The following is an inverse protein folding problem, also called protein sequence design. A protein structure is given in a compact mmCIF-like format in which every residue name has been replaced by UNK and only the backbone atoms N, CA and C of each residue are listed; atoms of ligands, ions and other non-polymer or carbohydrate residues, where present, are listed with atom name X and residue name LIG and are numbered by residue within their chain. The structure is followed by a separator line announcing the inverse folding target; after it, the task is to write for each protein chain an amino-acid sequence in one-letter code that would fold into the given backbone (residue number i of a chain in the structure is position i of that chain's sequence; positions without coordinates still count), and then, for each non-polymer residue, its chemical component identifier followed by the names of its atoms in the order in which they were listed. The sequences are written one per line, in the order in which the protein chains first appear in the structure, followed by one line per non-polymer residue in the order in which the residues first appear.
data_IF_698586176073
#
_entry.id   IF_698586176073
#
_cell.length_a   1.000
_cell.length_b   1.000
_cell.length_c   1.000
_cell.angle_alpha   90.00
_cell.angle_beta   90.00
_cell.angle_gamma   90.00
#
_symmetry.space_group_name_H-M   'P 1'
#
loop_
_entity.id
_entity.type
_entity.pdbx_description
1 polymer ?
#
# COMPACT_ATOMS: atom_id res chain seq x y z
N UNK A 1 -30.26 -45.33 4.88
CA UNK A 1 -29.23 -44.30 3.74
C UNK A 1 -30.14 -42.91 4.46
N UNK A 2 -31.20 -42.88 5.50
CA UNK A 2 -31.65 -41.66 5.36
C UNK A 2 -31.77 -40.10 6.75
N UNK A 3 -30.62 -41.54 7.25
CA UNK A 3 -30.72 -40.58 9.26
C UNK A 3 -29.56 -39.86 9.09
N UNK A 4 -28.58 -39.56 7.81
CA UNK A 4 -27.58 -38.86 8.39
C UNK A 4 -27.33 -37.08 7.79
N UNK A 5 -28.61 -37.28 6.94
CA UNK A 5 -29.27 -35.61 6.31
C UNK A 5 -29.77 -34.89 6.98
N UNK A 6 -30.87 -35.49 8.05
CA UNK A 6 -31.98 -34.87 8.68
C UNK A 6 -31.22 -34.38 10.31
N UNK A 7 -30.06 -34.67 10.99
CA UNK A 7 -29.51 -34.62 12.11
C UNK A 7 -28.37 -33.78 11.90
N UNK A 8 -27.58 -33.53 11.08
CA UNK A 8 -26.44 -32.56 10.86
C UNK A 8 -27.27 -31.21 9.53
N UNK A 9 -28.28 -31.05 9.84
CA UNK A 9 -28.79 -30.31 8.26
C UNK A 9 -28.52 -29.18 8.77
N UNK A 10 -28.66 -28.70 10.12
CA UNK A 10 -28.48 -27.12 10.55
C UNK A 10 -26.81 -26.89 10.43
N UNK A 11 -25.83 -27.84 10.89
CA UNK A 11 -24.68 -27.49 10.91
C UNK A 11 -23.81 -27.56 9.70
N UNK A 12 -24.57 -28.29 8.81
CA UNK A 12 -24.14 -28.04 7.18
C UNK A 12 -24.56 -26.80 6.17
N UNK A 13 -25.87 -26.85 7.27
CA UNK A 13 -26.56 -25.39 6.16
C UNK A 13 -25.90 -24.36 6.64
N UNK A 14 -25.58 -24.10 8.00
CA UNK A 14 -24.92 -23.14 8.45
C UNK A 14 -23.34 -23.07 7.91
N UNK A 15 -22.73 -24.45 7.76
CA UNK A 15 -21.14 -23.95 6.93
C UNK A 15 -21.50 -24.01 5.91
N UNK A 16 -22.46 -24.08 4.88
CA UNK A 16 -23.21 -23.69 3.57
C UNK A 16 -23.40 -22.13 3.13
N UNK A 17 -24.02 -21.84 4.08
CA UNK A 17 -24.19 -20.42 4.26
C UNK A 17 -22.95 -19.49 4.57
N UNK A 18 -22.02 -19.90 5.48
CA UNK A 18 -20.72 -19.55 5.80
C UNK A 18 -20.02 -19.21 4.24
N UNK A 19 -19.65 -20.93 3.66
CA UNK A 19 -19.39 -20.58 2.75
C UNK A 19 -19.65 -19.57 1.36
N UNK A 20 -20.96 -19.43 1.28
CA UNK A 20 -22.08 -18.86 0.46
C UNK A 20 -21.87 -17.27 1.03
N UNK A 21 -21.01 -16.98 2.02
CA UNK A 21 -20.81 -15.43 1.52
C UNK A 21 -19.65 -15.14 1.59
N UNK A 22 -19.47 -13.95 0.20
CA UNK A 22 -17.82 -13.75 0.16
C UNK A 22 -17.91 -12.18 0.79
N UNK A 23 -17.17 -11.85 1.58
CA UNK A 23 -16.32 -10.73 2.24
C UNK A 23 -15.36 -9.85 1.12
N UNK A 24 -16.06 -8.78 0.61
CA UNK A 24 -15.07 -8.28 -0.56
C UNK A 24 -14.55 -6.68 1.02
N UNK A 25 -13.00 -6.52 1.06
CA UNK A 25 -12.72 -5.42 1.79
C UNK A 25 -13.12 -4.11 1.36
N UNK A 26 -13.21 -3.10 2.35
CA UNK A 26 -13.63 -1.69 1.88
C UNK A 26 -13.02 -0.87 2.37
N UNK A 27 -11.27 -0.52 1.88
CA UNK A 27 -9.99 -0.29 2.85
C UNK A 27 -10.75 1.34 2.80
N UNK A 28 -10.41 2.14 3.86
CA UNK A 28 -10.29 2.94 4.80
C UNK A 28 -9.41 3.64 3.82
N UNK A 29 -9.41 5.37 3.97
CA UNK A 29 -8.55 6.30 3.55
C UNK A 29 -7.60 6.72 4.73
N UNK A 30 -6.59 6.13 4.90
CA UNK A 30 -5.25 6.57 5.49
C UNK A 30 -5.07 8.36 5.78
N UNK A 31 -5.03 8.69 6.75
CA UNK A 31 -5.19 9.70 7.45
C UNK A 31 -3.74 10.54 7.09
N UNK A 32 -3.93 11.92 6.77
CA UNK A 32 -2.87 12.59 6.38
C UNK A 32 -1.47 13.16 7.44
N UNK A 33 -0.70 12.85 7.25
CA UNK A 33 0.55 13.84 7.73
C UNK A 33 0.77 15.24 7.44
N UNK A 34 0.86 15.65 8.10
CA UNK A 34 0.86 17.21 7.66
C UNK A 34 2.06 18.05 8.74
N UNK A 35 3.02 19.16 7.77
CA UNK A 35 3.80 20.13 8.61
C UNK A 35 3.14 21.01 9.53
N UNK A 36 3.56 21.79 10.61
CA UNK A 36 2.92 22.96 11.50
C UNK A 36 2.00 23.80 10.27
N UNK A 37 2.53 23.95 9.59
CA UNK A 37 1.71 25.09 8.18
C UNK A 37 0.61 24.47 7.66
N UNK A 38 0.52 22.67 7.51
CA UNK A 38 -0.55 21.89 7.09
C UNK A 38 -0.30 21.84 5.52
N UNK A 39 1.20 22.10 5.34
CA UNK A 39 1.91 21.81 3.94
C UNK A 39 1.74 19.50 4.51
N UNK A 40 1.41 18.74 3.57
CA UNK A 40 1.19 17.52 3.05
C UNK A 40 2.60 17.02 3.02
N UNK A 41 2.86 15.77 3.96
CA UNK A 41 4.20 15.38 3.96
C UNK A 41 3.89 14.14 3.63
N UNK A 42 2.88 13.38 4.00
CA UNK A 42 2.42 11.87 3.15
C UNK A 42 0.49 12.27 3.57
N UNK A 43 0.26 11.77 2.18
CA UNK A 43 -1.23 11.78 1.72
C UNK A 43 -1.32 10.57 1.01
N UNK A 44 -2.70 9.75 1.03
CA UNK A 44 -3.18 8.79 0.70
C UNK A 44 -4.53 9.02 -0.54
N UNK A 45 -3.84 8.67 -1.93
CA UNK A 45 -4.19 8.93 -3.28
C UNK A 45 -4.64 7.47 -3.70
N UNK A 46 -5.53 7.86 -3.81
CA UNK A 46 -6.96 6.82 -4.11
C UNK A 46 -6.64 6.43 -5.51
N UNK A 47 -6.15 4.81 -5.72
CA UNK A 47 -6.44 4.25 -7.04
C UNK A 47 -7.47 2.60 -7.52
N UNK A 48 -7.15 1.77 -8.07
CA UNK A 48 -7.77 1.09 -8.06
C UNK A 48 -6.70 -0.46 -8.36
N UNK A 49 -7.24 -1.48 -7.68
CA UNK A 49 -6.42 -2.92 -8.14
C UNK A 49 -7.36 -3.81 -9.12
N UNK A 50 -6.71 -4.47 -9.94
CA UNK A 50 -7.15 -5.04 -10.65
C UNK A 50 -7.52 -6.23 -10.55
N UNK A 51 -8.64 -7.23 -10.49
CA UNK A 51 -8.68 -9.09 -10.42
C UNK A 51 -9.22 -9.49 -11.04
N UNK A 52 -8.70 -10.52 -11.73
CA UNK A 52 -9.19 -11.36 -12.88
C UNK A 52 -9.85 -12.51 -11.80
N UNK A 53 -10.85 -12.38 -12.69
CA UNK A 53 -12.10 -13.75 -12.22
C UNK A 53 -11.53 -14.92 -13.23
N UNK A 54 -11.12 -15.87 -12.67
CA UNK A 54 -10.54 -16.86 -14.20
C UNK A 54 -12.23 -18.25 -14.42
N UNK A 55 -12.78 -18.20 -13.73
CA UNK A 55 -14.45 -19.10 -13.79
C UNK A 55 -14.59 -18.12 -15.22
N UNK A 56 -14.75 -16.94 -14.68
CA UNK A 56 -15.49 -16.08 -16.15
C UNK A 56 -14.52 -15.84 -17.23
N UNK A 57 -13.31 -16.32 -17.01
CA UNK A 57 -12.50 -16.03 -18.57
C UNK A 57 -12.15 -17.94 -19.17
N UNK A 58 -12.71 -18.40 -19.68
CA UNK A 58 -12.84 -19.25 -20.55
C UNK A 58 -12.38 -19.26 -21.86
N UNK A 59 -11.12 -19.42 -21.81
CA UNK A 59 -10.44 -18.75 -23.35
C UNK A 59 -11.09 -19.87 -24.43
N UNK A 60 -10.96 -20.75 -24.06
CA UNK A 60 -11.23 -22.32 -24.79
C UNK A 60 -12.55 -22.12 -25.58
N UNK A 61 -13.97 -21.61 -25.23
CA UNK A 61 -14.81 -21.45 -25.48
C UNK A 61 -15.52 -20.21 -25.51
N UNK A 62 -14.82 -19.17 -26.12
CA UNK A 62 -15.18 -17.62 -26.16
C UNK A 62 -15.98 -18.07 -27.92
N UNK A 63 -16.98 -17.30 -27.77
CA UNK A 63 -16.92 -16.58 -28.86
C UNK A 63 -16.59 -15.44 -29.49
N UNK A 64 -16.60 -15.36 -31.29
CA UNK A 64 -16.10 -14.15 -31.82
C UNK A 64 -16.07 -12.53 -30.94
N UNK A 65 -16.97 -12.21 -30.62
CA UNK A 65 -17.20 -11.38 -29.91
C UNK A 65 -16.24 -11.49 -28.30
N UNK A 66 -16.37 -12.20 -27.71
CA UNK A 66 -15.95 -12.32 -26.02
C UNK A 66 -14.38 -12.29 -26.56
N UNK A 67 -14.24 -12.90 -27.82
CA UNK A 67 -12.40 -12.73 -28.01
C UNK A 67 -12.06 -11.42 -28.49
N UNK A 68 -12.91 -10.88 -29.40
CA UNK A 68 -12.72 -9.27 -29.60
C UNK A 68 -12.30 -8.46 -28.18
N UNK A 69 -13.72 -8.29 -27.56
CA UNK A 69 -13.77 -7.55 -26.01
C UNK A 69 -12.69 -7.96 -25.35
N UNK A 70 -11.77 -9.49 -25.19
CA UNK A 70 -10.92 -10.13 -24.44
C UNK A 70 -9.51 -9.51 -24.89
N UNK A 71 -9.18 -9.12 -26.16
CA UNK A 71 -8.43 -8.61 -26.85
C UNK A 71 -8.27 -7.14 -26.75
N UNK A 72 -9.19 -6.92 -26.91
CA UNK A 72 -9.21 -5.01 -26.50
C UNK A 72 -9.07 -4.93 -25.09
N UNK A 73 -9.67 -5.57 -24.39
CA UNK A 73 -9.45 -5.47 -22.90
C UNK A 73 -8.29 -5.70 -22.18
N UNK A 74 -7.46 -6.53 -22.54
CA UNK A 74 -5.85 -6.73 -22.27
C UNK A 74 -5.41 -5.47 -22.90
N UNK A 75 -5.18 -4.76 -24.36
CA UNK A 75 -4.70 -4.33 -24.92
C UNK A 75 -4.55 -2.75 -24.30
N UNK A 76 -5.68 -2.42 -23.58
CA UNK A 76 -5.83 -1.32 -22.59
C UNK A 76 -5.37 -1.21 -21.66
N UNK A 77 -5.49 -2.71 -20.99
CA UNK A 77 -4.15 -2.81 -19.65
C UNK A 77 -2.75 -3.20 -20.10
N UNK A 78 -2.55 -3.51 -21.01
CA UNK A 78 -1.07 -3.43 -21.10
C UNK A 78 -0.73 -2.02 -21.73
N UNK A 79 -1.42 -0.83 -22.61
CA UNK A 79 -1.10 -0.15 -22.42
C UNK A 79 -0.90 1.16 -21.51
N UNK A 80 -2.41 0.76 -20.88
CA UNK A 80 -2.20 1.69 -19.58
C UNK A 80 -1.90 1.54 -17.82
N UNK A 81 -1.85 0.33 -17.98
CA UNK A 81 -1.30 -0.21 -16.40
C UNK A 81 0.14 -0.92 -16.69
N UNK A 82 0.84 -1.02 -17.48
CA UNK A 82 2.02 -1.71 -18.06
C UNK A 82 2.37 -3.20 -17.26
N UNK A 83 1.00 -3.87 -17.63
CA UNK A 83 1.14 -5.30 -17.94
C UNK A 83 1.53 -6.09 -18.71
N UNK A 84 2.36 -6.62 -18.89
CA UNK A 84 2.55 -7.65 -20.09
C UNK A 84 1.76 -8.65 -20.45
N UNK A 85 1.39 -8.98 -21.90
CA UNK A 85 0.36 -10.12 -22.03
C UNK A 85 1.08 -11.31 -21.50
N UNK A 86 2.67 -11.56 -21.24
CA UNK A 86 3.28 -12.60 -20.53
C UNK A 86 2.95 -12.67 -19.27
N UNK A 87 3.20 -11.24 -18.28
CA UNK A 87 2.66 -11.45 -17.15
C UNK A 87 1.39 -12.03 -16.84
N UNK A 88 0.50 -11.47 -17.60
CA UNK A 88 -1.03 -12.25 -17.48
C UNK A 88 -0.94 -13.76 -17.69
N UNK A 89 -1.10 -14.04 -18.98
CA UNK A 89 -0.56 -15.62 -19.30
C UNK A 89 -0.28 -16.49 -18.19
N UNK A 90 1.08 -15.84 -17.56
CA UNK A 90 2.19 -16.70 -16.40
C UNK A 90 1.25 -16.71 -15.39
N UNK A 91 0.60 -16.13 -15.38
CA UNK A 91 -0.87 -16.20 -13.49
C UNK A 91 -1.96 -16.60 -14.04
N UNK A 92 -2.62 -16.61 -15.33
CA UNK A 92 -3.83 -17.32 -15.65
C UNK A 92 -3.60 -18.66 -15.69
N UNK A 93 -2.64 -19.61 -16.18
CA UNK A 93 -1.97 -20.65 -16.48
C UNK A 93 -1.85 -21.12 -14.98
N UNK A 94 -1.68 -20.74 -13.81
CA UNK A 94 -1.62 -21.26 -12.53
C UNK A 94 -3.02 -21.97 -12.29
N UNK A 95 -3.20 -23.21 -11.97
CA UNK A 95 -4.16 -23.82 -11.68
C UNK A 95 -4.47 -24.19 -10.80
N UNK A 96 -4.01 -23.18 -9.48
CA UNK A 96 -3.98 -23.21 -8.01
C UNK A 96 -4.78 -22.09 -7.72
N UNK A 97 -4.91 -21.44 -8.37
CA UNK A 97 -5.58 -19.83 -8.09
C UNK A 97 -6.92 -19.85 -8.97
N UNK A 98 -8.04 -19.16 -8.52
CA UNK A 98 -9.10 -19.17 -8.83
C UNK A 98 -9.27 -17.86 -9.41
N UNK A 99 -9.12 -16.76 -8.77
CA UNK A 99 -8.58 -15.46 -8.88
C UNK A 99 -7.37 -14.38 -8.50
N UNK A 100 -7.06 -13.80 -9.31
CA UNK A 100 -5.52 -13.21 -9.25
C UNK A 100 -5.63 -11.76 -9.06
N UNK A 101 -4.66 -11.00 -8.30
CA UNK A 101 -4.46 -9.52 -8.25
C UNK A 101 -3.90 -9.71 -9.83
N UNK A 102 -4.22 -8.70 -11.15
CA UNK A 102 -3.58 -8.95 -12.03
C UNK A 102 -2.67 -7.28 -11.61
N UNK A 103 -3.05 -6.70 -11.12
CA UNK A 103 -2.52 -5.20 -11.38
C UNK A 103 -2.79 -4.62 -9.85
N UNK A 104 -2.27 -3.87 -8.88
CA UNK A 104 -2.78 -2.68 -8.23
C UNK A 104 -1.93 -1.80 -8.46
N UNK A 105 -2.82 -0.96 -7.80
CA UNK A 105 -2.66 0.47 -7.93
C UNK A 105 -2.65 1.52 -9.57
N UNK A 106 -3.58 0.43 -10.54
CA UNK A 106 -4.15 0.98 -11.34
C UNK A 106 -4.94 2.58 -11.50
N UNK A 107 -4.60 3.54 -12.28
CA UNK A 107 -5.05 5.25 -12.79
C UNK A 107 -5.74 5.07 -12.45
N UNK A 108 -6.78 6.09 -12.52
CA UNK A 108 -8.60 6.21 -12.97
C UNK A 108 -8.73 6.54 -14.08
N UNK A 109 -7.79 6.56 -15.21
CA UNK A 109 -7.84 7.16 -16.35
C UNK A 109 -7.47 5.06 -16.93
N UNK A 110 -6.91 4.04 -16.51
CA UNK A 110 -7.01 2.88 -16.90
C UNK A 110 -8.04 2.07 -16.67
N UNK A 111 -9.22 2.68 -15.30
CA UNK A 111 -10.07 2.02 -14.89
C UNK A 111 -11.40 2.36 -15.67
N UNK A 112 -11.33 3.72 -15.92
CA UNK A 112 -12.50 4.47 -16.52
C UNK A 112 -12.62 4.09 -18.08
N UNK A 113 -11.44 3.72 -18.69
CA UNK A 113 -11.48 2.81 -20.16
C UNK A 113 -11.85 1.61 -20.01
N UNK A 114 -11.72 0.44 -18.74
CA UNK A 114 -12.30 -0.70 -18.61
C UNK A 114 -13.18 -0.58 -18.41
N UNK A 115 -14.14 0.21 -17.66
CA UNK A 115 -15.15 0.44 -17.29
C UNK A 115 -16.15 0.12 -18.68
N UNK A 116 -15.97 0.87 -19.20
CA UNK A 116 -16.98 1.31 -20.44
C UNK A 116 -16.84 -0.42 -21.38
N UNK A 117 -15.88 -0.86 -21.45
CA UNK A 117 -16.15 -2.11 -21.92
C UNK A 117 -16.66 -3.36 -21.24
N UNK A 118 -17.16 -3.07 -19.57
CA UNK A 118 -17.50 -4.29 -18.92
C UNK A 118 -17.48 -6.03 -19.03
N UNK A 119 -15.88 -5.98 -18.64
CA UNK A 119 -15.56 -7.26 -19.06
C UNK A 119 -15.80 -8.17 -18.07
N UNK A 120 -16.83 -9.43 -17.98
CA UNK A 120 -17.33 -9.98 -16.70
C UNK A 120 -16.01 -10.65 -16.49
N UNK A 121 -15.25 -10.71 -16.63
CA UNK A 121 -13.98 -11.54 -16.04
C UNK A 121 -12.75 -10.17 -15.45
N UNK A 122 -13.21 -9.62 -15.44
CA UNK A 122 -12.58 -8.46 -14.58
C UNK A 122 -13.01 -7.71 -13.25
N UNK A 123 -12.91 -7.77 -12.20
CA UNK A 123 -12.87 -6.84 -10.87
C UNK A 123 -12.45 -6.12 -10.71
N UNK A 124 -12.37 -4.86 -10.62
CA UNK A 124 -12.42 -3.35 -10.34
C UNK A 124 -12.82 -3.13 -8.82
N UNK A 125 -11.07 -2.92 -7.75
CA UNK A 125 -11.53 -2.82 -6.25
C UNK A 125 -10.90 -1.26 -6.21
N UNK A 126 -11.12 -0.51 -4.87
CA UNK A 126 -10.71 1.16 -4.80
C UNK A 126 -10.21 0.15 -4.00
N UNK A 127 -8.68 0.94 -3.72
CA UNK A 127 -7.44 0.66 -3.38
C UNK A 127 -7.04 2.19 -2.56
N UNK A 128 -5.92 2.36 -2.29
CA UNK A 128 -4.86 3.69 -1.52
C UNK A 128 -3.85 3.24 -1.62
N UNK A 129 -3.09 4.23 -2.23
CA UNK A 129 -1.51 4.14 -2.23
C UNK A 129 -1.12 5.12 -1.40
N UNK A 130 -0.37 4.58 -0.67
CA UNK A 130 0.44 6.26 0.82
C UNK A 130 1.08 6.74 -0.75
N UNK A 131 1.44 8.58 -0.32
CA UNK A 131 2.18 9.51 -1.29
C UNK A 131 3.10 10.11 -0.70
N UNK A 132 4.15 10.32 -0.51
CA UNK A 132 5.31 10.97 -0.35
C UNK A 132 5.59 12.35 -1.29
N UNK A 133 5.34 13.20 -1.21
CA UNK A 133 5.74 14.51 -2.55
C UNK A 133 6.88 14.75 -2.22
N UNK A 134 7.40 15.14 -1.02
CA UNK A 134 8.87 15.52 -0.81
C UNK A 134 9.90 14.36 -1.29
N UNK A 135 9.40 13.13 -1.64
CA UNK A 135 10.52 12.03 -1.75
C UNK A 135 11.37 11.29 0.23
N UNK A 136 12.31 12.35 -0.18
CA UNK A 136 13.01 12.08 0.66
C UNK A 136 13.23 12.99 2.27
N UNK A 137 12.46 14.04 2.27
CA UNK A 137 12.34 15.11 3.23
C UNK A 137 11.33 14.40 4.50
N UNK A 138 12.38 14.63 5.57
CA UNK A 138 12.21 14.14 7.07
C UNK A 138 11.50 12.25 6.68
N UNK A 139 12.76 11.55 5.83
CA UNK A 139 12.25 10.36 5.80
C UNK A 139 12.53 9.18 6.65
N UNK A 140 13.52 9.56 7.62
CA UNK A 140 13.35 8.74 8.46
C UNK A 140 12.49 9.22 10.17
N UNK A 141 11.97 10.67 9.53
CA UNK A 141 11.20 10.71 10.54
C UNK A 141 9.84 10.73 10.42
N UNK A 142 9.39 10.29 9.10
CA UNK A 142 7.99 10.10 8.86
C UNK A 142 7.71 8.63 8.97
N UNK A 143 8.60 8.16 7.94
CA UNK A 143 8.60 6.66 7.98
C UNK A 143 7.51 6.34 6.58
N UNK A 144 7.86 5.02 6.87
CA UNK A 144 7.15 4.38 5.41
C UNK A 144 5.84 3.65 5.57
N UNK A 145 4.70 2.88 4.96
CA UNK A 145 3.95 1.94 4.68
C UNK A 145 4.09 0.41 3.96
N UNK A 146 3.91 0.18 4.55
CA UNK A 146 3.38 -1.58 3.71
C UNK A 146 2.61 -1.39 2.16
N UNK A 147 2.09 -2.16 1.45
CA UNK A 147 1.03 -2.33 0.26
C UNK A 147 -0.29 -2.36 0.70
N UNK A 148 -0.64 -2.96 2.19
CA UNK A 148 -1.52 -3.29 3.26
C UNK A 148 -2.32 -1.78 3.48
N UNK A 149 -1.36 -0.90 3.99
CA UNK A 149 -1.40 0.22 4.55
C UNK A 149 -1.18 0.76 5.94
N UNK A 150 -0.63 -0.65 6.03
CA UNK A 150 -0.13 -0.15 7.68
C UNK A 150 1.31 0.38 7.84
N UNK A 151 1.44 1.04 8.66
CA UNK A 151 2.72 1.99 8.79
C UNK A 151 3.67 0.35 9.65
N UNK A 152 5.35 0.88 8.52
CA UNK A 152 6.44 0.08 8.85
C UNK A 152 7.60 0.80 9.48
N UNK A 153 7.87 1.62 9.54
CA UNK A 153 8.80 2.41 10.49
C UNK A 153 8.24 4.06 10.73
N UNK A 154 8.86 4.76 11.54
CA UNK A 154 8.80 6.12 12.07
C UNK A 154 7.46 6.79 12.71
N UNK A 155 6.90 7.84 12.48
CA UNK A 155 5.69 7.96 12.70
C UNK A 155 4.26 7.71 12.02
N UNK A 156 4.77 6.85 10.50
CA UNK A 156 3.80 5.97 10.09
C UNK A 156 3.49 4.94 10.83
N UNK A 157 4.12 4.07 11.12
CA UNK A 157 4.47 2.97 12.05
C UNK A 157 3.56 3.48 13.77
N UNK A 158 4.29 4.62 14.45
CA UNK A 158 3.99 5.11 15.92
C UNK A 158 2.73 5.38 16.10
N UNK A 159 2.02 5.97 14.63
CA UNK A 159 0.56 6.52 14.80
C UNK A 159 -0.21 5.49 14.37
N UNK A 160 0.17 4.79 13.71
CA UNK A 160 -0.82 3.76 12.77
C UNK A 160 -2.40 3.56 13.36
N UNK A 161 -2.94 3.62 14.39
CA UNK A 161 -3.82 3.37 15.13
C UNK A 161 -5.00 4.65 15.01
N UNK A 162 -4.43 5.86 14.85
CA UNK A 162 -5.32 7.08 14.31
C UNK A 162 -5.50 7.17 12.45
N UNK A 163 -3.82 6.67 12.16
CA UNK A 163 -3.82 6.96 10.58
C UNK A 163 -4.49 6.19 10.19
N UNK A 164 -4.60 4.71 9.89
CA UNK A 164 -5.10 3.75 9.62
C UNK A 164 -6.52 3.87 8.60
N UNK A 165 -6.91 4.42 9.77
CA UNK A 165 -8.86 4.21 10.50
C UNK A 165 -9.13 2.52 10.31
N UNK A 166 -10.42 2.31 9.74
CA UNK A 166 -11.27 0.92 9.52
C UNK A 166 -11.56 0.57 8.63
N UNK A 167 -11.08 -0.24 8.11
CA UNK A 167 -11.88 -1.01 7.33
C UNK A 167 -12.87 -1.53 6.68
N UNK A 168 -14.06 -1.00 5.60
CA UNK A 168 -15.55 -1.36 6.00
C UNK A 168 -15.24 -2.96 5.38
N UNK A 169 -16.45 -3.04 5.09
CA UNK A 169 -17.18 -4.68 4.24
C UNK A 169 -18.43 -4.59 3.85
N UNK A 170 -18.54 -5.32 2.47
CA UNK A 170 -19.18 -5.64 1.79
C UNK A 170 -19.37 -6.89 1.88
N UNK A 171 -20.48 -7.69 2.68
CA UNK A 171 -21.05 -9.24 2.62
C UNK A 171 -21.96 -9.08 1.47
N UNK A 172 -21.70 -10.09 0.66
CA UNK A 172 -22.95 -10.58 -0.47
C UNK A 172 -22.84 -11.92 -0.15
N UNK A 173 -24.18 -12.60 -0.31
CA UNK A 173 -24.42 -14.33 -0.37
C UNK A 173 -24.02 -14.49 -2.06
N UNK A 174 -23.46 -15.12 -1.92
CA UNK A 174 -22.92 -15.99 -3.74
C UNK A 174 -23.43 -17.38 -3.72
N UNK A 175 -23.48 -17.95 -5.23
CA UNK A 175 -23.18 -19.37 -5.27
C UNK A 175 -22.37 -20.28 -5.23
N UNK A 176 -22.21 -21.02 -4.75
CA UNK A 176 -21.07 -22.28 -4.86
C UNK A 176 -20.10 -21.51 -5.86
N UNK A 177 -19.96 -20.90 -7.06
CA UNK A 177 -19.36 -20.10 -8.15
C UNK A 177 -18.60 -18.62 -7.98
N UNK A 178 -19.48 -18.19 -6.35
CA UNK A 178 -18.73 -16.69 -6.39
C UNK A 178 -19.78 -15.55 -7.08
N UNK A 179 -21.26 -16.03 -7.62
CA UNK A 179 -22.33 -15.12 -8.22
C UNK A 179 -23.00 -14.75 -7.35
N UNK A 180 -23.18 -13.30 -7.15
CA UNK A 180 -24.01 -12.85 -6.24
C UNK A 180 -25.40 -13.12 -6.27
N UNK A 181 -25.86 -14.01 -5.55
CA UNK A 181 -27.47 -14.10 -5.57
C UNK A 181 -28.24 -13.28 -5.32
N UNK A 182 -29.47 -13.01 -6.68
CA UNK A 182 -30.68 -12.43 -6.50
C UNK A 182 -30.88 -11.77 -5.88
N UNK A 183 -31.59 -12.73 -4.89
CA UNK A 183 -32.23 -12.24 -3.52
C UNK A 183 -31.53 -12.34 -2.06
N UNK A 184 -30.07 -12.18 -2.35
CA UNK A 184 -28.86 -12.10 -1.41
C UNK A 184 -29.76 -10.56 -0.23
N UNK A 185 -29.36 -10.94 0.82
CA UNK A 185 -29.00 -9.54 1.84
C UNK A 185 -27.75 -9.13 1.71
N UNK A 186 -27.43 -7.69 1.38
CA UNK A 186 -26.37 -7.59 1.45
C UNK A 186 -26.01 -6.42 2.14
N UNK A 187 -25.26 -6.78 3.41
CA UNK A 187 -24.42 -6.26 4.48
C UNK A 187 -23.57 -5.49 4.21
N UNK A 188 -23.74 -3.72 4.21
CA UNK A 188 -22.66 -3.13 4.11
C UNK A 188 -21.84 -2.17 5.44
N UNK A 189 -20.69 -2.65 5.69
CA UNK A 189 -20.13 -2.00 6.62
C UNK A 189 -19.19 -0.63 6.02
N UNK A 190 -19.28 0.22 6.28
CA UNK A 190 -18.68 1.48 5.92
C UNK A 190 -18.05 1.80 6.93
N UNK A 191 -16.37 1.62 5.26
CA UNK A 191 -14.98 2.30 6.36
C UNK A 191 -14.58 3.44 6.99
N UNK A 192 -14.27 3.55 7.85
CA UNK A 192 -14.00 4.98 8.69
C UNK A 192 -12.54 5.13 8.37
N UNK A 193 -12.23 6.57 7.90
CA UNK A 193 -11.23 6.97 7.50
C UNK A 193 -10.33 7.35 8.37
N UNK A 194 -8.72 7.28 8.57
CA UNK A 194 -7.84 7.96 9.17
C UNK A 194 -8.10 8.96 9.76
N UNK A 195 -7.99 9.54 11.17
CA UNK A 195 -7.13 10.83 11.30
C UNK A 195 -6.29 11.29 10.80
N UNK A 196 -6.05 12.79 10.48
CA UNK A 196 -4.90 13.39 10.09
C UNK A 196 -4.00 13.73 10.95
N UNK A 197 -2.54 13.66 10.77
CA UNK A 197 -1.76 13.74 12.30
C UNK A 197 -0.92 15.48 11.68
N UNK A 198 -1.19 15.90 12.40
CA UNK A 198 -0.25 17.66 12.35
C UNK A 198 0.83 17.62 13.29
N UNK A 199 2.22 17.57 12.50
CA UNK A 199 3.67 17.99 13.12
C UNK A 199 4.02 19.19 13.69
N UNK A 200 4.77 19.20 14.67
CA UNK A 200 5.69 20.52 14.52
C UNK A 200 6.19 21.18 13.85
N UNK A 201 7.34 19.89 12.72
CA UNK A 201 7.94 20.36 11.89
C UNK A 201 7.48 21.22 10.99
N UNK A 202 8.42 22.60 10.78
CA UNK A 202 8.30 23.22 9.32
C UNK A 202 9.25 22.74 8.33
N UNK A 203 8.05 22.18 6.74
CA UNK A 203 9.19 21.46 5.64
C UNK A 203 10.04 22.55 5.53
N UNK A 204 9.67 23.72 5.60
CA UNK A 204 11.53 24.61 4.85
C UNK A 204 12.57 24.73 6.35
N UNK A 205 12.31 24.57 7.11
CA UNK A 205 13.63 24.32 7.72
C UNK A 205 14.18 23.00 7.66
N UNK A 206 13.10 21.83 7.78
CA UNK A 206 13.57 20.92 7.99
C UNK A 206 14.17 20.74 6.17
N UNK A 207 13.80 20.72 5.53
CA UNK A 207 14.55 20.92 3.78
C UNK A 207 15.94 21.43 4.23
N UNK A 208 15.65 22.65 4.45
CA UNK A 208 17.60 23.71 4.66
C UNK A 208 17.87 22.85 5.66
N UNK A 209 17.86 22.15 6.51
CA UNK A 209 18.70 21.52 7.64
C UNK A 209 19.32 19.75 7.04
N UNK A 210 18.75 19.30 6.42
CA UNK A 210 18.30 18.05 5.56
C UNK A 210 20.01 18.61 4.45
N UNK A 211 19.25 19.77 3.34
CA UNK A 211 20.40 20.12 2.44
C UNK A 211 21.82 20.43 3.17
N UNK A 212 21.79 21.01 4.18
CA UNK A 212 23.09 21.62 4.89
C UNK A 212 24.03 19.95 5.23
N UNK A 213 23.09 19.29 5.92
CA UNK A 213 23.85 17.76 6.38
C UNK A 213 24.44 17.21 5.36
N UNK A 214 23.65 16.81 3.81
CA UNK A 214 24.41 16.40 3.31
C UNK A 214 25.29 16.70 2.57
N UNK A 215 25.15 18.28 2.18
CA UNK A 215 26.16 18.99 1.94
C UNK A 215 27.80 18.88 2.85
N UNK A 216 27.47 18.99 4.12
CA UNK A 216 28.33 18.68 5.20
C UNK A 216 28.60 17.35 5.27
N UNK A 217 28.00 16.45 4.98
CA UNK A 217 28.29 14.25 4.87
C UNK A 217 29.02 14.06 3.71
N UNK A 218 28.74 14.90 2.49
CA UNK A 218 29.22 14.46 1.73
C UNK A 218 31.01 15.17 1.39
N UNK A 219 30.86 16.55 1.82
CA UNK A 219 32.24 17.08 2.02
C UNK A 219 33.55 16.58 2.73
N UNK A 220 32.97 15.91 3.92
CA UNK A 220 33.69 14.99 4.98
C UNK A 220 33.65 13.82 4.80
N UNK A 221 32.69 13.03 3.90
CA UNK A 221 32.34 11.71 3.51
C UNK A 221 32.59 10.99 5.18
N UNK A 222 31.04 11.64 5.74
CA UNK A 222 30.44 11.26 6.92
C UNK A 222 29.79 10.40 6.55
N UNK A 223 30.02 8.60 7.51
CA UNK A 223 28.93 7.32 7.10
C UNK A 223 27.65 8.54 7.59
N UNK A 224 27.48 9.32 9.25
CA UNK A 224 26.15 9.49 9.57
C UNK A 224 26.12 10.90 10.22
N UNK A 225 25.00 11.84 9.83
CA UNK A 225 24.85 12.76 10.73
C UNK A 225 23.37 13.34 11.09
N UNK A 226 23.42 14.18 12.03
CA UNK A 226 21.95 14.31 12.91
C UNK A 226 22.00 15.65 12.84
N UNK A 227 20.96 16.60 12.49
CA UNK A 227 20.70 18.22 12.90
C UNK A 227 19.34 17.89 13.48
N UNK A 228 19.04 18.65 14.52
CA UNK A 228 18.24 18.50 15.30
C UNK A 228 17.64 20.46 15.29
N UNK A 229 16.58 20.72 15.21
CA UNK A 229 15.85 22.47 15.12
C UNK A 229 15.13 22.37 16.22
N UNK A 230 14.76 22.90 17.00
CA UNK A 230 13.70 23.33 17.79
C UNK A 230 13.54 24.92 18.50
N UNK A 231 12.29 25.18 18.90
CA UNK A 231 11.78 26.30 19.22
C UNK A 231 12.15 26.03 20.89
N UNK A 232 12.85 27.10 21.56
CA UNK A 232 13.25 27.16 22.16
C UNK A 232 12.16 27.70 23.84
N UNK A 233 10.87 28.20 23.02
CA UNK A 233 9.76 28.83 23.97
C UNK A 233 8.80 27.54 23.90
N UNK A 234 8.58 26.88 22.81
CA UNK A 234 7.51 25.97 22.78
C UNK A 234 8.01 24.26 23.44
N UNK A 235 9.07 23.84 22.88
CA UNK A 235 10.26 23.06 22.85
C UNK A 235 9.63 21.58 21.64
N UNK A 236 8.94 22.88 20.69
CA UNK A 236 8.62 21.84 19.62
C UNK A 236 10.10 21.95 19.07
N UNK A 237 10.10 20.64 17.87
CA UNK A 237 10.72 20.32 16.94
C UNK A 237 10.36 20.93 15.98
N UNK A 238 11.07 21.79 15.16
CA UNK A 238 10.95 22.53 13.91
C UNK A 238 11.78 21.44 12.77
N UNK A 239 12.89 20.81 13.24
CA UNK A 239 13.20 20.03 11.80
C UNK A 239 14.05 18.82 12.97
N UNK A 240 13.93 17.75 11.91
CA UNK A 240 14.68 16.03 12.46
C UNK A 240 15.43 15.71 11.30
N UNK A 241 16.28 16.23 11.27
CA UNK A 241 17.12 15.89 9.80
C UNK A 241 18.24 14.40 9.99
N UNK A 242 18.50 13.93 9.35
CA UNK A 242 19.35 12.63 8.86
C UNK A 242 20.50 12.95 7.84
N UNK A 243 21.62 12.52 7.41
CA UNK A 243 22.11 12.23 6.43
C UNK A 243 22.73 10.68 7.21
N UNK A 244 23.03 9.89 5.88
CA UNK A 244 21.76 9.43 4.89
C UNK A 244 20.61 10.02 4.90
N UNK A 245 19.80 10.25 3.64
CA UNK A 245 18.32 10.17 4.03
C UNK A 245 18.26 9.10 3.07
N UNK A 246 16.89 8.61 2.77
CA UNK A 246 15.93 7.75 1.89
C UNK A 246 14.97 7.91 0.82
N UNK A 247 14.57 7.88 -0.33
CA UNK A 247 12.92 8.04 -0.87
C UNK A 247 11.90 7.01 -0.02
N UNK A 248 11.14 7.70 0.48
CA UNK A 248 9.93 7.50 1.48
C UNK A 248 8.73 6.55 0.09
N UNK A 249 9.02 6.68 -1.52
CA UNK A 249 8.40 6.17 -2.14
C UNK A 249 9.73 4.79 -2.86
N UNK A 250 10.60 4.99 -2.55
CA UNK A 250 11.23 3.56 -3.11
C UNK A 250 12.36 3.31 -1.57
N UNK A 251 11.74 3.15 -0.44
CA UNK A 251 12.35 2.52 0.49
C UNK A 251 13.43 1.29 0.84
N UNK A 252 13.25 0.67 -0.43
CA UNK A 252 14.06 -0.73 -0.28
C UNK A 252 15.48 -0.27 -1.26
N UNK A 253 15.26 0.62 -1.88
CA UNK A 253 16.71 0.74 -2.12
C UNK A 253 18.06 1.24 -1.60
N UNK A 254 19.10 1.04 -1.31
CA UNK A 254 20.26 1.12 -0.39
C UNK A 254 20.92 2.06 -1.34
N UNK A 255 20.64 2.30 -2.67
CA UNK A 255 21.44 3.37 -3.30
C UNK A 255 23.13 2.66 -3.46
N UNK A 256 23.02 1.05 -2.99
CA UNK A 256 24.36 0.64 -3.63
C UNK A 256 24.34 0.37 -4.90
N UNK A 257 25.99 0.52 -5.35
CA UNK A 257 26.32 -0.14 -6.78
C UNK A 257 26.08 -1.53 -7.22
N UNK A 258 25.89 -2.24 -8.41
CA UNK A 258 25.30 -3.33 -8.79
C UNK A 258 26.24 -4.61 -8.96
N UNK A 259 27.73 -4.34 -8.03
CA UNK A 259 28.48 -5.61 -7.30
C UNK A 259 28.40 -5.42 -6.08
N UNK A 260 27.79 -4.39 -5.15
CA UNK A 260 27.59 -4.63 -3.87
C UNK A 260 26.56 -5.18 -3.12
N UNK A 261 25.35 -6.20 -3.80
CA UNK A 261 24.30 -6.97 -3.91
C UNK A 261 24.61 -7.32 -2.49
N UNK A 262 23.84 -7.19 -1.33
CA UNK A 262 23.66 -7.60 -0.32
C UNK A 262 22.21 -8.62 -0.33
N UNK A 263 22.65 -9.73 0.71
CA UNK A 263 21.54 -10.79 0.18
C UNK A 263 21.49 -11.17 1.77
N UNK A 264 19.98 -11.97 2.18
CA UNK A 264 19.62 -12.64 3.05
C UNK A 264 19.43 -11.73 4.31
N UNK A 265 19.91 -12.08 5.43
CA UNK A 265 20.25 -10.83 6.74
C UNK A 265 20.79 -9.70 6.84
N UNK A 266 21.90 -9.80 5.93
CA UNK A 266 22.82 -8.53 5.81
C UNK A 266 22.11 -7.15 5.04
N UNK A 267 21.24 -7.85 4.07
CA UNK A 267 20.38 -7.06 3.34
C UNK A 267 19.22 -6.40 4.19
N UNK A 268 18.64 -6.93 5.24
CA UNK A 268 17.18 -7.07 5.91
C UNK A 268 18.29 -5.53 6.98
N UNK A 269 19.38 -6.37 7.66
CA UNK A 269 19.98 -5.45 8.71
C UNK A 269 20.37 -3.78 7.70
N UNK A 270 20.99 -3.79 6.75
CA UNK A 270 21.28 -2.20 6.04
C UNK A 270 19.61 -1.62 5.89
N UNK A 271 18.54 -2.51 5.55
CA UNK A 271 17.19 -1.51 5.22
C UNK A 271 16.86 -1.06 6.59
N UNK A 272 16.89 -1.92 7.71
CA UNK A 272 16.50 -1.49 8.48
C UNK A 272 17.12 -0.38 9.59
N UNK A 273 18.60 -0.42 8.97
CA UNK A 273 19.43 0.76 9.55
C UNK A 273 19.30 2.16 8.72
N UNK A 274 18.70 2.02 7.58
CA UNK A 274 18.20 2.87 6.72
C UNK A 274 17.30 3.46 7.09
N UNK A 275 15.73 2.97 7.25
CA UNK A 275 14.34 3.17 7.82
C UNK A 275 14.74 3.87 9.29
N UNK A 276 15.81 3.17 10.22
CA UNK A 276 15.72 3.84 11.66
C UNK A 276 16.27 5.62 11.48
N UNK A 277 16.17 5.96 12.62
CA UNK A 277 15.63 7.42 12.68
C UNK A 277 17.03 7.75 13.65
N UNK A 278 18.46 7.41 13.75
CA UNK A 278 19.66 7.96 14.73
C UNK A 278 19.64 9.20 15.68
N UNK A 279 18.80 9.71 15.30
CA UNK A 279 18.40 11.03 16.46
C UNK A 279 17.46 10.91 17.37
N UNK A 280 17.01 9.47 17.37
CA UNK A 280 16.01 8.66 18.53
C UNK A 280 16.61 7.48 18.85
N UNK A 281 17.69 6.47 18.24
CA UNK A 281 17.75 5.64 18.36
C UNK A 281 18.91 5.38 18.92
N UNK A 282 20.05 6.49 18.46
CA UNK A 282 21.39 5.82 18.69
C UNK A 282 21.84 6.94 20.21
N UNK A 283 22.84 6.34 21.23
CA UNK A 283 23.61 7.17 22.21
C UNK A 283 24.79 6.97 21.59
N UNK A 284 25.25 8.74 22.16
CA UNK A 284 26.49 8.96 22.23
C UNK A 284 27.05 10.11 23.54
N UNK A 285 28.80 9.57 23.68
CA UNK A 285 29.07 10.22 24.69
C UNK A 285 29.19 12.01 24.15
N UNK A 286 28.09 12.53 25.32
CA UNK A 286 28.50 14.31 24.68
C UNK A 286 30.00 14.87 24.77
N UNK A 287 30.83 14.19 25.27
CA UNK A 287 32.52 15.16 25.50
C UNK A 287 32.20 15.82 25.96
N UNK A 288 32.49 17.46 25.85
CA UNK A 288 32.44 19.02 25.60
C UNK A 288 31.24 19.67 25.97
N UNK A 289 30.07 19.16 25.47
CA UNK A 289 29.02 19.60 25.21
C UNK A 289 28.44 19.62 26.61
N UNK A 290 28.83 18.45 27.33
CA UNK A 290 27.14 18.46 29.13
C UNK A 290 28.26 19.59 29.95
#
# INVERSE_FOLDING_TARGET
MVQLQIIKHKEYSYKAIELSKKDIDKYAMRGDILDRNNVRLAYSAKYYDLWVNKPDLVLENMDEQQKELFEDTLEVITETAGVTEEEFMAKMNDNNISNFLLKKWASKETVDAIREMDPRWLSVYESYRRVYPDGTLASNLIGTTNDDGFGRSGLEYSFNDYLAGRNGKYVMDTDLFGNQLALSNTEIFEPQDGESVALTIDSYIQQMTQMHLEKAGVEFQTEQMIGVVSDIKTNELLAVANYPSYDLNDPFNLGLEEDEELTGDDYWTAIHRLWGNPAFTYTYEPGSVS
#
